data_IF_695873155455
#
_entry.id   IF_695873155455
#
_cell.length_a   1.000
_cell.length_b   1.000
_cell.length_c   1.000
_cell.angle_alpha   90.00
_cell.angle_beta   90.00
_cell.angle_gamma   90.00
#
_symmetry.space_group_name_H-M   'P 1'
#
loop_
_entity.id
_entity.type
_entity.pdbx_description
1 polymer ?
#
# COMPACT_ATOMS: atom_id res chain seq x y z
N UNK A 1 24.95 -13.03 -6.93
CA UNK A 1 24.84 -11.55 -6.92
C UNK A 1 23.11 -11.24 -7.89
N UNK A 2 23.10 -12.14 -8.90
CA UNK A 2 21.91 -11.67 -9.93
C UNK A 2 20.55 -12.17 -9.29
N UNK A 3 20.29 -12.89 -8.25
CA UNK A 3 19.50 -13.28 -7.56
C UNK A 3 18.93 -11.85 -6.77
N UNK A 4 19.77 -11.07 -5.73
CA UNK A 4 19.80 -10.52 -5.20
C UNK A 4 18.93 -9.23 -5.93
N UNK A 5 19.74 -8.78 -7.15
CA UNK A 5 19.45 -7.73 -7.76
C UNK A 5 17.99 -7.76 -8.38
N UNK A 6 17.37 -8.84 -8.87
CA UNK A 6 16.30 -9.67 -9.34
C UNK A 6 15.30 -9.32 -8.37
N UNK A 7 15.47 -10.02 -6.81
CA UNK A 7 14.79 -9.41 -5.93
C UNK A 7 14.75 -8.23 -5.88
N UNK A 8 15.18 -7.12 -5.65
CA UNK A 8 15.45 -5.86 -5.62
C UNK A 8 14.22 -5.27 -6.57
N UNK A 9 14.25 -6.07 -7.90
CA UNK A 9 13.92 -4.90 -9.00
C UNK A 9 12.45 -5.49 -8.99
N UNK A 10 11.68 -6.43 -8.32
CA UNK A 10 10.54 -7.10 -7.78
C UNK A 10 10.13 -6.35 -6.56
N UNK A 11 11.30 -5.68 -5.47
CA UNK A 11 10.61 -5.14 -4.57
C UNK A 11 10.42 -3.38 -4.97
N UNK A 12 10.76 -3.03 -5.80
CA UNK A 12 10.60 -1.69 -6.47
C UNK A 12 9.21 -1.46 -6.92
N UNK A 13 8.51 -2.68 -7.22
CA UNK A 13 7.28 -2.44 -7.76
C UNK A 13 6.18 -2.25 -6.50
N UNK A 14 6.24 -2.54 -5.13
CA UNK A 14 5.83 -2.11 -4.44
C UNK A 14 5.88 -0.31 -3.57
N UNK A 15 6.77 0.23 -4.58
CA UNK A 15 6.90 1.91 -4.25
C UNK A 15 5.54 2.43 -4.90
N UNK A 16 5.39 2.09 -5.89
CA UNK A 16 3.62 2.05 -6.53
C UNK A 16 2.52 2.10 -5.48
N UNK A 17 2.28 1.75 -4.52
CA UNK A 17 1.14 1.18 -3.39
C UNK A 17 0.96 2.74 -2.99
N UNK A 18 2.09 3.80 -2.56
CA UNK A 18 1.26 5.00 -1.92
C UNK A 18 1.29 5.74 -3.27
N UNK A 19 1.05 5.88 -4.14
CA UNK A 19 0.69 6.28 -5.22
C UNK A 19 -0.53 6.04 -5.35
N UNK A 20 -1.26 4.55 -4.97
CA UNK A 20 -2.18 3.73 -5.63
C UNK A 20 -3.45 4.18 -4.18
N UNK A 21 -2.50 4.24 -2.71
CA UNK A 21 -3.52 4.47 -1.68
C UNK A 21 -4.11 5.89 -1.72
N UNK A 22 -3.35 6.71 -2.31
CA UNK A 22 -3.70 8.38 -2.45
C UNK A 22 -4.80 8.74 -3.84
N UNK A 23 -4.83 7.91 -4.72
CA UNK A 23 -6.03 7.52 -5.76
C UNK A 23 -7.03 7.20 -4.96
N UNK A 24 -6.61 6.16 -4.58
CA UNK A 24 -8.22 5.70 -4.22
C UNK A 24 -8.99 6.43 -3.24
N UNK A 25 -8.28 6.75 -2.11
CA UNK A 25 -8.94 8.14 -1.14
C UNK A 25 -9.32 9.34 -1.99
N UNK A 26 -8.98 9.27 -3.04
CA UNK A 26 -9.49 10.69 -3.95
C UNK A 26 -10.23 10.15 -4.53
N UNK A 27 -10.51 9.06 -4.50
CA UNK A 27 -11.71 8.28 -5.81
C UNK A 27 -13.38 7.52 -5.19
N UNK A 28 -12.84 7.55 -3.52
CA UNK A 28 -13.64 6.97 -2.53
C UNK A 28 -14.31 8.50 -1.55
N UNK A 29 -13.98 9.91 -1.38
CA UNK A 29 -14.18 10.70 -0.66
C UNK A 29 -14.34 12.10 -1.68
N UNK A 30 -15.16 12.56 -0.95
CA UNK A 30 -15.38 14.21 -1.49
C UNK A 30 -14.13 14.89 -0.97
N UNK A 31 -13.99 15.72 -1.98
CA UNK A 31 -12.77 16.68 -1.74
C UNK A 31 -12.48 16.98 -0.55
N UNK A 32 -13.69 17.53 0.55
CA UNK A 32 -13.53 18.03 1.65
C UNK A 32 -12.62 16.79 2.59
N UNK A 33 -13.58 15.55 2.87
CA UNK A 33 -13.19 14.83 3.32
C UNK A 33 -11.69 13.94 2.99
N UNK A 34 -11.77 14.15 2.01
CA UNK A 34 -9.93 13.58 1.06
C UNK A 34 -9.15 13.75 1.74
N UNK A 35 -8.96 15.23 1.87
CA UNK A 35 -7.66 15.77 2.87
C UNK A 35 -7.34 15.57 4.13
N UNK A 36 -8.45 15.16 4.95
CA UNK A 36 -8.59 14.72 6.00
C UNK A 36 -8.09 13.14 5.74
N UNK A 37 -8.61 12.26 5.14
CA UNK A 37 -8.04 11.08 4.90
C UNK A 37 -6.62 10.90 4.59
N UNK A 38 -5.63 11.74 3.78
CA UNK A 38 -4.55 11.95 3.22
C UNK A 38 -3.86 11.87 4.81
N UNK A 39 -4.18 12.96 5.58
CA UNK A 39 -3.43 13.62 6.44
C UNK A 39 -3.27 11.85 7.70
N UNK A 40 -4.37 11.39 8.03
CA UNK A 40 -4.54 10.15 8.30
C UNK A 40 -3.03 9.38 7.83
N UNK A 41 -3.09 9.06 6.69
CA UNK A 41 -2.16 8.13 5.87
C UNK A 41 -0.62 8.77 5.94
N UNK A 42 -0.55 9.81 5.65
CA UNK A 42 0.90 10.74 5.98
C UNK A 42 1.09 10.41 7.63
N UNK A 43 0.53 11.07 8.54
CA UNK A 43 0.81 10.39 9.99
C UNK A 43 1.17 8.99 10.12
N UNK A 44 0.17 8.27 9.67
CA UNK A 44 0.96 6.73 10.13
C UNK A 44 2.19 6.61 8.81
N UNK A 45 2.54 7.23 8.09
CA UNK A 45 3.89 7.52 7.32
C UNK A 45 5.31 7.69 8.54
N UNK A 46 4.65 8.87 9.29
CA UNK A 46 6.03 9.24 9.92
C UNK A 46 6.02 8.33 11.23
N UNK A 47 4.97 8.07 11.72
CA UNK A 47 4.77 6.88 13.21
C UNK A 47 5.44 5.37 12.88
N UNK A 48 4.83 4.72 11.47
CA UNK A 48 5.56 3.67 10.93
C UNK A 48 7.07 4.00 11.38
N UNK A 49 8.01 4.66 11.15
CA UNK A 49 9.52 4.49 11.12
C UNK A 49 9.91 4.65 12.17
N UNK A 50 9.11 5.17 13.21
CA UNK A 50 9.65 5.65 14.82
C UNK A 50 9.63 4.09 15.45
N UNK A 51 8.65 3.40 15.15
CA UNK A 51 8.16 1.66 15.57
C UNK A 51 9.30 1.11 15.14
N UNK A 52 9.41 0.99 14.06
CA UNK A 52 9.83 0.07 13.29
C UNK A 52 10.91 -0.84 13.51
N UNK A 53 12.03 -0.24 13.97
CA UNK A 53 13.51 -0.54 14.93
C UNK A 53 13.41 -0.81 16.06
N UNK A 54 12.04 -0.75 16.61
CA UNK A 54 11.73 -0.96 18.00
C UNK A 54 11.60 -2.67 17.55
N UNK A 55 10.61 -2.92 16.96
CA UNK A 55 9.99 -4.11 16.59
C UNK A 55 10.97 -5.02 15.72
N UNK A 56 11.46 -4.24 15.10
CA UNK A 56 12.34 -5.00 13.67
C UNK A 56 13.65 -5.33 15.36
N UNK A 57 14.43 -4.83 16.20
CA UNK A 57 15.25 -5.16 17.05
C UNK A 57 15.09 -5.97 18.20
N UNK A 58 13.46 -6.30 18.60
CA UNK A 58 12.95 -7.43 19.54
C UNK A 58 12.99 -8.90 18.55
N UNK A 59 12.72 -8.66 17.21
CA UNK A 59 12.55 -9.08 16.40
C UNK A 59 13.96 -9.95 16.50
N UNK A 60 14.79 -9.31 15.59
CA UNK A 60 15.96 -9.72 15.13
C UNK A 60 16.86 -10.32 16.51
N UNK A 61 16.91 -9.50 18.23
CA UNK A 61 17.69 -10.53 18.72
C UNK A 61 16.63 -11.86 19.30
N UNK A 62 15.63 -11.96 19.52
CA UNK A 62 14.73 -12.98 20.12
C UNK A 62 14.70 -14.38 18.67
N UNK A 63 14.42 -13.70 17.66
CA UNK A 63 14.15 -14.95 16.38
C UNK A 63 15.42 -14.79 15.06
N UNK A 64 16.13 -14.05 15.40
CA UNK A 64 16.91 -13.53 14.05
C UNK A 64 16.72 -12.50 12.89
N UNK A 65 17.13 -12.16 11.91
CA UNK A 65 17.10 -11.15 11.23
C UNK A 65 15.83 -11.58 10.16
N UNK A 66 16.08 -12.73 9.90
CA UNK A 66 14.69 -13.51 9.11
C UNK A 66 13.20 -13.63 9.55
N UNK A 67 13.07 -13.25 10.62
CA UNK A 67 11.68 -12.84 11.23
C UNK A 67 10.96 -11.47 10.58
N UNK A 68 11.70 -10.65 10.54
CA UNK A 68 11.21 -8.93 10.27
C UNK A 68 10.38 -9.70 8.86
N UNK A 69 11.32 -9.90 7.68
CA UNK A 69 10.62 -10.77 6.19
C UNK A 69 9.30 -11.11 6.44
N UNK A 70 9.43 -12.19 7.66
CA UNK A 70 8.27 -13.30 7.53
C UNK A 70 7.02 -12.42 8.55
N UNK A 71 7.07 -11.37 9.28
CA UNK A 71 6.19 -9.98 9.67
C UNK A 71 5.64 -9.32 8.65
N UNK A 72 6.78 -8.60 7.77
CA UNK A 72 6.15 -8.22 6.69
C UNK A 72 5.26 -8.86 5.80
N UNK A 73 5.94 -9.99 5.72
CA UNK A 73 5.08 -10.45 4.43
C UNK A 73 3.74 -10.86 5.27
N UNK A 74 3.36 -11.33 6.74
CA UNK A 74 2.11 -11.51 7.28
C UNK A 74 1.16 -10.51 7.37
N UNK A 75 1.67 -9.30 7.39
CA UNK A 75 1.34 -7.58 7.08
C UNK A 75 0.53 -7.78 5.94
N UNK A 76 1.68 -7.76 5.03
CA UNK A 76 0.98 -7.83 3.33
C UNK A 76 -0.11 -8.89 2.80
N UNK A 77 -0.10 -10.08 3.56
CA UNK A 77 -1.01 -11.00 3.34
C UNK A 77 -2.24 -10.28 4.52
N UNK A 78 -2.07 -9.87 5.17
CA UNK A 78 -3.53 -9.23 5.73
C UNK A 78 -3.86 -8.24 4.92
N UNK A 79 -2.58 -7.24 4.29
CA UNK A 79 -3.69 -6.56 3.58
C UNK A 79 -4.18 -6.68 2.27
N UNK A 80 -3.89 -7.47 1.22
CA UNK A 80 -4.14 -8.07 0.25
C UNK A 80 -5.68 -9.12 0.80
N UNK A 81 -5.99 -9.51 1.62
CA UNK A 81 -7.23 -10.19 1.85
C UNK A 81 -7.87 -8.99 2.57
N UNK A 82 -7.71 -8.38 3.26
CA UNK A 82 -8.75 -7.02 3.58
C UNK A 82 -9.34 -6.14 2.24
N UNK A 83 -7.87 -5.79 1.32
CA UNK A 83 -8.52 -5.20 -0.02
C UNK A 83 -9.37 -6.00 -0.76
N UNK A 84 -9.02 -7.68 -0.97
CA UNK A 84 -9.86 -8.98 -1.66
C UNK A 84 -11.27 -8.64 -1.06
N UNK A 85 -11.63 -8.02 0.22
CA UNK A 85 -13.17 -8.02 1.13
C UNK A 85 -13.95 -7.18 1.02
N UNK A 86 -13.11 -5.84 0.81
CA UNK A 86 -13.40 -4.24 1.72
C UNK A 86 -13.37 -3.37 0.29
N UNK A 87 -12.32 -3.85 -0.90
CA UNK A 87 -12.58 -3.22 -1.91
C UNK A 87 -12.70 -3.75 -3.19
N UNK A 88 -14.24 -3.80 -2.79
CA UNK A 88 -15.44 -3.82 -4.33
C UNK A 88 -15.15 -2.93 -5.47
N UNK A 89 -14.94 -3.65 -6.83
CA UNK A 89 -14.20 -3.35 -7.74
C UNK A 89 -15.32 -1.89 -7.94
N UNK A 90 -14.33 -0.92 -7.84
CA UNK A 90 -14.86 0.39 -8.65
C UNK A 90 -15.15 0.49 -9.74
N UNK A 91 -15.41 -0.22 -10.79
CA UNK A 91 -15.75 0.24 -12.10
C UNK A 91 -16.35 -1.35 -12.34
N UNK A 92 -17.76 -1.15 -11.75
CA UNK A 92 -19.40 -2.06 -12.24
C UNK A 92 -19.33 -1.85 -13.66
N UNK A 93 -18.95 -0.82 -14.47
CA UNK A 93 -19.52 0.11 -15.76
C UNK A 93 -18.32 0.31 -16.97
N UNK A 94 -18.71 -1.34 -17.23
CA UNK A 94 -17.79 -1.76 -18.32
C UNK A 94 -18.60 -1.17 -19.77
N UNK A 95 -18.84 -0.33 -20.31
CA UNK A 95 -19.80 -0.03 -21.18
C UNK A 95 -19.86 1.72 -21.78
N UNK A 96 -19.05 2.87 -20.95
CA UNK A 96 -18.93 4.00 -21.71
C UNK A 96 -17.73 3.95 -22.87
N UNK A 97 -18.44 4.31 -23.69
CA UNK A 97 -17.40 4.52 -24.99
C UNK A 97 -16.38 6.14 -24.69
N UNK A 98 -14.94 5.93 -25.08
CA UNK A 98 -14.27 6.91 -24.37
C UNK A 98 -14.25 7.63 -25.70
N UNK A 99 -14.94 8.22 -26.66
CA UNK A 99 -15.36 9.22 -28.06
C UNK A 99 -15.92 10.05 -27.33
N UNK A 100 -17.02 10.49 -26.45
CA UNK A 100 -17.29 11.51 -25.95
C UNK A 100 -16.65 12.21 -25.25
N UNK A 101 -15.61 11.73 -24.25
CA UNK A 101 -15.01 12.49 -22.99
C UNK A 101 -13.75 13.01 -23.59
N UNK A 102 -13.31 12.62 -25.13
CA UNK A 102 -12.33 13.76 -25.89
C UNK A 102 -13.11 14.84 -26.14
N UNK A 103 -14.14 15.39 -26.55
CA UNK A 103 -15.14 16.26 -27.04
C UNK A 103 -15.05 17.38 -25.98
N UNK A 104 -14.46 17.54 -25.37
CA UNK A 104 -14.84 18.32 -23.59
C UNK A 104 -13.52 18.49 -23.22
#
# INVERSE_FOLDING_TARGET
MTLFLVGRVVQAASATGIALSRAIVRDVYSRERAAAMIGYVTMGLAVAPMIGPLIGGVLDTAFGWRSVFWLLTGIGIVTIVLLAFDLSETNSETGRPILPQLRA
#
